data_IF_902623037645
#
_entry.id   IF_902623037645
#
_cell.length_a   1.000
_cell.length_b   1.000
_cell.length_c   1.000
_cell.angle_alpha   90.00
_cell.angle_beta   90.00
_cell.angle_gamma   90.00
#
_symmetry.space_group_name_H-M   'P 1'
#
loop_
_entity.id
_entity.type
_entity.pdbx_description
1 polymer ?
#
# COMPACT_ATOMS: atom_id res chain seq x y z
N UNK A 1 -61.78 1.04 -47.16
CA UNK A 1 -61.21 1.91 -48.10
C UNK A 1 -60.12 1.88 -47.10
N UNK A 2 -58.97 1.70 -47.91
CA UNK A 2 -57.11 2.11 -47.19
C UNK A 2 -57.13 1.32 -45.76
N UNK A 3 -56.00 0.53 -45.49
CA UNK A 3 -55.18 0.30 -46.13
C UNK A 3 -54.06 1.26 -46.36
N UNK A 4 -53.00 0.93 -45.45
CA UNK A 4 -51.96 1.28 -45.34
C UNK A 4 -50.70 1.80 -43.95
N UNK A 5 -49.80 0.77 -43.52
CA UNK A 5 -48.26 0.99 -42.98
C UNK A 5 -47.80 -0.34 -43.19
N UNK A 6 -46.94 -0.97 -44.14
CA UNK A 6 -45.60 -0.77 -44.27
C UNK A 6 -44.87 -0.17 -43.54
N UNK A 7 -44.15 -1.83 -42.57
CA UNK A 7 -43.00 -1.30 -42.34
C UNK A 7 -42.21 -2.70 -42.20
N UNK A 8 -41.22 -2.75 -43.41
CA UNK A 8 -40.62 -3.77 -43.66
C UNK A 8 -39.35 -3.22 -42.52
N UNK A 9 -38.83 -3.78 -42.06
CA UNK A 9 -37.29 -4.04 -40.91
C UNK A 9 -36.99 -4.88 -40.91
N UNK A 10 -35.93 -5.24 -41.62
CA UNK A 10 -35.40 -6.66 -41.55
C UNK A 10 -34.76 -6.95 -40.66
N UNK A 11 -35.34 -8.66 -40.00
CA UNK A 11 -33.91 -8.85 -38.81
C UNK A 11 -32.74 -8.97 -39.16
N UNK A 12 -32.39 -8.13 -38.56
CA UNK A 12 -30.48 -7.77 -38.62
C UNK A 12 -29.95 -8.36 -36.94
N UNK A 13 -29.31 -9.38 -36.52
CA UNK A 13 -29.01 -9.87 -35.56
C UNK A 13 -27.72 -9.16 -35.21
N UNK A 14 -27.66 -8.39 -34.19
CA UNK A 14 -26.75 -7.59 -33.88
C UNK A 14 -25.68 -8.43 -32.93
N UNK A 15 -24.62 -8.66 -33.79
CA UNK A 15 -23.55 -9.34 -32.89
C UNK A 15 -22.53 -8.35 -31.94
N UNK A 16 -23.44 -8.67 -30.43
CA UNK A 16 -22.99 -7.94 -29.76
C UNK A 16 -21.73 -8.35 -29.02
N UNK A 17 -20.27 -8.04 -29.76
CA UNK A 17 -19.16 -8.59 -29.39
C UNK A 17 -18.96 -8.32 -27.78
N UNK A 18 -19.89 -9.21 -27.10
CA UNK A 18 -19.13 -9.24 -25.40
C UNK A 18 -17.48 -9.64 -25.92
N UNK A 19 -16.73 -8.53 -25.65
CA UNK A 19 -15.52 -8.51 -25.24
C UNK A 19 -15.36 -8.69 -23.92
N UNK A 20 -15.44 -10.08 -23.29
CA UNK A 20 -15.40 -10.22 -22.35
C UNK A 20 -13.79 -10.40 -21.82
N UNK A 21 -13.36 -8.90 -21.59
CA UNK A 21 -11.81 -8.89 -21.26
C UNK A 21 -11.84 -9.36 -20.16
N UNK A 22 -10.62 -10.80 -20.14
CA UNK A 22 -10.74 -11.64 -18.86
C UNK A 22 -10.21 -10.74 -17.64
N UNK A 23 -10.59 -10.13 -16.68
CA UNK A 23 -10.37 -9.47 -16.17
C UNK A 23 -9.54 -10.68 -14.86
N UNK A 24 -7.99 -10.56 -15.31
CA UNK A 24 -7.34 -11.70 -14.35
C UNK A 24 -7.45 -11.44 -12.74
N UNK A 25 -7.24 -12.50 -12.15
CA UNK A 25 -7.12 -12.30 -10.89
C UNK A 25 -6.69 -11.53 -10.69
N UNK A 26 -7.81 -10.17 -9.40
CA UNK A 26 -7.33 -8.99 -8.63
C UNK A 26 -6.79 -10.06 -8.16
N UNK A 27 -5.18 -9.81 -7.76
CA UNK A 27 -4.23 -10.44 -6.53
C UNK A 27 -4.97 -9.44 -5.60
N UNK A 28 -5.64 -10.61 -4.62
CA UNK A 28 -6.45 -9.95 -3.59
C UNK A 28 -5.57 -9.17 -2.60
N UNK A 29 -5.18 -7.63 -2.16
CA UNK A 29 -4.43 -7.18 -1.38
C UNK A 29 -4.61 -7.56 0.07
N UNK A 30 -3.78 -8.21 0.57
CA UNK A 30 -3.56 -8.45 2.15
C UNK A 30 -2.89 -8.35 3.13
N UNK A 31 -3.28 -8.27 4.34
CA UNK A 31 -1.91 -8.29 5.31
C UNK A 31 -1.23 -9.62 5.32
N UNK A 32 0.26 -9.36 5.68
CA UNK A 32 1.89 -10.55 5.65
C UNK A 32 1.39 -10.51 6.92
N UNK A 33 0.82 -11.52 8.16
CA UNK A 33 0.66 -12.13 9.17
C UNK A 33 1.50 -13.16 9.82
N UNK A 34 2.69 -12.84 10.57
CA UNK A 34 3.59 -13.94 10.88
C UNK A 34 3.68 -13.83 12.46
N UNK A 35 3.74 -14.45 13.34
CA UNK A 35 3.49 -14.75 14.63
C UNK A 35 2.24 -14.10 15.80
N UNK A 36 1.38 -13.53 14.74
CA UNK A 36 0.37 -12.92 14.95
C UNK A 36 0.23 -11.24 15.22
N UNK A 37 1.81 -10.86 14.23
CA UNK A 37 1.79 -9.64 14.25
C UNK A 37 1.61 -9.72 12.48
N UNK A 38 1.71 -7.94 12.10
CA UNK A 38 1.28 -7.69 10.48
C UNK A 38 2.64 -7.12 10.64
N UNK A 39 3.16 -7.92 9.60
CA UNK A 39 4.94 -8.02 9.19
C UNK A 39 4.81 -6.90 7.33
N UNK A 40 3.34 -6.96 6.89
CA UNK A 40 3.67 -6.37 5.96
C UNK A 40 2.13 -6.71 5.03
N UNK A 41 2.23 -5.67 3.78
CA UNK A 41 1.06 -5.62 3.05
C UNK A 41 1.80 -6.56 1.41
N UNK A 42 0.61 -7.41 1.11
CA UNK A 42 1.29 -8.16 -0.44
C UNK A 42 -0.12 -7.38 -1.30
N UNK A 43 1.09 -7.26 -2.95
CA UNK A 43 -0.24 -7.01 -3.95
C UNK A 43 -0.55 -5.75 -3.94
N UNK A 44 0.16 -4.98 -3.51
CA UNK A 44 -0.51 -3.53 -3.73
C UNK A 44 -0.09 -2.90 -5.50
N UNK A 45 -1.39 -3.03 -5.53
CA UNK A 45 -1.49 -2.84 -7.28
C UNK A 45 -1.48 -0.94 -7.30
N UNK A 46 -0.17 -0.65 -8.41
CA UNK A 46 -0.01 1.02 -8.42
C UNK A 46 0.09 1.00 -10.11
N UNK A 47 -0.36 1.57 -11.21
CA UNK A 47 -0.32 2.14 -12.14
C UNK A 47 -0.13 0.70 -13.17
N UNK A 48 -0.87 -0.54 -13.12
CA UNK A 48 -0.44 -2.15 -13.45
C UNK A 48 0.62 -2.92 -12.72
N UNK A 49 1.48 -1.79 -11.72
CA UNK A 49 2.25 -2.96 -11.19
C UNK A 49 1.97 -3.57 -10.00
N UNK A 50 2.66 -4.51 -9.56
CA UNK A 50 2.53 -5.18 -7.78
C UNK A 50 3.23 -4.79 -7.55
N UNK A 51 3.13 -4.68 -6.15
CA UNK A 51 4.15 -4.28 -4.79
C UNK A 51 4.09 -4.85 -3.17
N UNK A 52 5.08 -5.61 -2.96
CA UNK A 52 5.18 -5.80 -1.17
C UNK A 52 5.59 -5.05 -0.64
N UNK A 53 5.03 -4.61 0.27
CA UNK A 53 5.20 -3.92 1.90
C UNK A 53 5.53 -4.19 2.73
N UNK A 54 7.05 -4.42 3.29
CA UNK A 54 7.63 -5.01 4.52
C UNK A 54 7.58 -3.80 5.54
N UNK A 55 7.12 -3.71 6.44
CA UNK A 55 7.48 -3.02 7.84
C UNK A 55 8.51 -3.17 8.86
N UNK A 56 9.39 -2.28 8.94
CA UNK A 56 10.54 -2.52 9.67
C UNK A 56 10.61 -1.61 10.76
N UNK A 57 11.48 -1.77 11.87
CA UNK A 57 12.09 -1.12 12.62
C UNK A 57 13.16 -0.74 12.70
N UNK A 58 14.13 0.04 13.44
CA UNK A 58 15.32 0.20 13.02
C UNK A 58 16.41 -0.72 14.03
N UNK A 59 15.56 -1.27 15.15
CA UNK A 59 16.58 -2.20 15.81
C UNK A 59 16.84 -3.64 15.49
N UNK A 60 16.10 -4.00 14.52
CA UNK A 60 15.72 -5.78 14.10
C UNK A 60 16.48 -5.77 12.89
N UNK A 61 16.40 -4.78 11.66
CA UNK A 61 17.13 -5.06 10.61
C UNK A 61 17.57 -3.93 9.82
N UNK A 62 18.14 -2.51 10.53
CA UNK A 62 19.57 -2.04 9.91
C UNK A 62 18.77 -1.17 8.77
N UNK A 63 18.62 -0.19 8.29
CA UNK A 63 18.95 1.30 8.47
C UNK A 63 19.10 1.29 6.53
N UNK A 64 18.01 1.31 5.80
CA UNK A 64 17.83 1.82 4.59
C UNK A 64 18.40 0.48 3.37
N UNK A 65 17.69 -0.09 2.50
CA UNK A 65 19.35 -0.50 1.46
C UNK A 65 20.04 0.24 0.99
N UNK A 66 21.48 0.17 1.24
CA UNK A 66 22.44 1.04 1.02
C UNK A 66 22.38 1.82 -0.68
N UNK A 67 21.56 1.38 -1.73
CA UNK A 67 21.91 1.69 -2.47
C UNK A 67 20.45 2.93 -3.20
N UNK A 68 19.60 2.95 -1.87
CA UNK A 68 18.33 3.12 -1.71
C UNK A 68 18.08 5.14 -1.55
N UNK A 69 18.18 5.56 -2.50
CA UNK A 69 17.72 6.93 -2.23
C UNK A 69 16.87 7.53 -1.78
N UNK A 70 15.49 6.87 -1.71
CA UNK A 70 13.89 7.33 -1.30
C UNK A 70 13.38 6.27 -3.15
N UNK A 71 12.20 6.15 -2.57
CA UNK A 71 11.15 5.65 -3.83
C UNK A 71 11.12 6.84 -4.67
N UNK A 72 11.21 7.90 -4.44
CA UNK A 72 10.84 9.03 -5.49
C UNK A 72 8.90 8.94 -5.21
N UNK A 73 8.48 9.23 -6.42
CA UNK A 73 6.94 9.33 -6.62
C UNK A 73 6.02 8.29 -5.69
N UNK A 74 6.68 6.68 -5.89
CA UNK A 74 6.40 5.71 -5.59
C UNK A 74 5.93 5.88 -4.25
N UNK A 75 6.62 6.44 -3.45
CA UNK A 75 5.94 6.50 -1.58
C UNK A 75 4.75 6.87 -1.47
N UNK A 76 4.54 7.92 -2.17
CA UNK A 76 3.29 8.90 -2.11
C UNK A 76 2.12 7.81 -2.85
N UNK A 77 2.20 6.70 -3.78
CA UNK A 77 1.62 6.29 -4.41
C UNK A 77 1.04 4.92 -3.61
N UNK A 78 2.26 4.34 -2.90
CA UNK A 78 1.87 3.46 -2.49
C UNK A 78 1.29 4.09 -0.82
N UNK A 79 1.67 4.60 -0.49
CA UNK A 79 0.78 5.65 1.00
C UNK A 79 -0.83 5.88 0.72
N UNK A 80 -0.75 6.37 -0.27
CA UNK A 80 -2.22 6.27 -1.01
C UNK A 80 -2.82 4.80 -1.18
N UNK A 81 -2.44 3.79 -1.30
CA UNK A 81 -2.58 2.59 -2.05
C UNK A 81 -3.10 2.06 -0.84
N UNK A 82 -2.07 2.21 0.64
CA UNK A 82 -2.46 1.92 1.25
C UNK A 82 -3.91 2.58 2.52
N UNK A 83 -3.82 3.30 2.29
CA UNK A 83 -4.93 4.05 2.54
C UNK A 83 -6.61 3.06 1.97
N UNK A 84 -6.42 3.43 0.93
CA UNK A 84 -7.62 3.06 -0.58
C UNK A 84 -8.06 1.86 -0.13
N UNK A 85 -7.03 0.69 -0.15
CA UNK A 85 -7.23 -0.71 0.86
C UNK A 85 -7.86 -1.39 2.23
N UNK A 86 -6.92 -0.10 3.16
CA UNK A 86 -8.29 -0.20 4.40
C UNK A 86 -9.53 0.31 3.73
N UNK A 87 -9.37 1.25 3.85
CA UNK A 87 -10.60 2.16 3.50
C UNK A 87 -11.81 1.03 2.53
N UNK A 88 -11.19 0.48 1.86
CA UNK A 88 -12.33 -0.30 0.69
C UNK A 88 -12.68 -1.64 1.67
N UNK A 89 -11.41 -2.45 2.46
CA UNK A 89 -12.05 -3.05 3.22
C UNK A 89 -11.24 -4.48 3.00
N UNK A 90 -10.45 -3.92 1.84
CA UNK A 90 -9.43 -4.90 1.01
C UNK A 90 -8.51 -5.41 1.64
N UNK A 91 -7.69 -4.90 2.81
CA UNK A 91 -6.96 -5.34 3.60
C UNK A 91 -7.43 -6.17 4.66
N UNK A 92 -7.86 -7.47 4.66
CA UNK A 92 -8.60 -8.19 5.50
C UNK A 92 -7.85 -9.38 6.33
N UNK A 93 -7.39 -9.66 7.60
CA UNK A 93 -7.15 -10.67 8.08
C UNK A 93 -8.78 -10.77 8.49
N UNK A 94 -8.74 -11.58 9.77
CA UNK A 94 -10.29 -12.43 9.77
C UNK A 94 -10.56 -11.36 10.82
N UNK A 95 -12.16 -10.99 10.83
CA UNK A 95 -12.37 -9.49 11.57
C UNK A 95 -12.25 -9.45 12.91
N UNK A 96 -12.24 -10.62 13.76
CA UNK A 96 -12.09 -10.76 15.22
C UNK A 96 -10.39 -10.58 15.46
N UNK A 97 -9.73 -11.24 14.22
CA UNK A 97 -8.10 -10.77 14.70
C UNK A 97 -7.45 -10.15 14.49
N UNK A 98 -7.82 -9.04 13.45
CA UNK A 98 -7.75 -7.74 13.17
C UNK A 98 -7.45 -6.16 13.50
N UNK A 99 -8.32 -6.63 14.38
CA UNK A 99 -8.17 -5.34 15.49
C UNK A 99 -7.17 -5.72 16.69
N UNK A 100 -6.70 -6.88 17.05
CA UNK A 100 -5.59 -7.08 17.97
C UNK A 100 -4.44 -7.20 17.55
N UNK A 101 -4.33 -7.13 15.82
CA UNK A 101 -2.83 -7.06 15.53
C UNK A 101 -2.27 -5.93 15.12
N UNK A 102 -1.20 -5.88 15.77
CA UNK A 102 0.20 -5.00 15.68
C UNK A 102 0.75 -4.66 14.76
N UNK A 103 1.29 -3.84 14.21
CA UNK A 103 2.45 -3.92 13.20
C UNK A 103 3.55 -4.61 13.94
N UNK A 104 4.51 -5.57 13.12
CA UNK A 104 5.88 -5.88 13.86
C UNK A 104 6.75 -4.61 13.63
N UNK A 105 7.35 -4.33 15.12
CA UNK A 105 8.57 -3.55 15.41
C UNK A 105 7.80 -2.65 15.86
N UNK A 106 6.62 -2.28 15.81
CA UNK A 106 5.89 -1.37 16.62
C UNK A 106 5.40 -1.83 18.48
N UNK A 107 5.61 -0.99 19.45
CA UNK A 107 5.71 -0.85 20.48
C UNK A 107 4.06 -0.67 21.25
N UNK A 108 3.15 0.22 20.75
CA UNK A 108 2.15 0.53 20.85
C UNK A 108 1.12 -0.11 19.67
N UNK A 109 0.24 -0.94 20.39
CA UNK A 109 -1.15 -1.02 19.44
C UNK A 109 -2.37 -0.62 19.11
N UNK A 110 -1.97 0.50 19.51
CA UNK A 110 -3.36 2.35 19.45
C UNK A 110 -2.94 2.43 18.08
N UNK A 111 -1.34 2.78 17.81
CA UNK A 111 -1.16 3.68 16.81
C UNK A 111 0.26 3.14 16.39
N UNK A 112 0.51 3.48 15.21
CA UNK A 112 2.03 3.44 14.67
C UNK A 112 2.27 4.28 13.50
N UNK A 113 3.09 5.32 13.83
CA UNK A 113 3.25 5.93 12.24
C UNK A 113 4.58 5.10 10.99
N UNK A 114 3.93 4.82 10.04
CA UNK A 114 4.54 4.43 9.34
C UNK A 114 5.83 5.70 7.86
N UNK A 115 6.58 5.52 8.44
CA UNK A 115 7.86 5.80 7.29
C UNK A 115 7.47 5.52 5.95
N UNK A 116 7.39 6.41 4.92
CA UNK A 116 7.49 5.39 3.61
C UNK A 116 8.45 6.27 2.99
N UNK A 117 10.01 6.19 2.31
CA UNK A 117 10.86 7.39 1.80
C UNK A 117 10.67 7.54 0.53
N UNK A 118 10.63 8.48 0.15
CA UNK A 118 10.53 9.25 -1.08
C UNK A 118 11.56 9.61 -1.38
N UNK A 119 12.71 10.31 -0.31
CA UNK A 119 13.69 10.94 -0.95
C UNK A 119 15.37 11.04 0.09
N UNK A 120 16.64 10.73 -0.24
CA UNK A 120 17.56 11.20 0.99
C UNK A 120 18.66 12.28 0.15
N UNK A 121 18.91 12.94 1.06
CA UNK A 121 19.66 13.98 0.85
C UNK A 121 21.15 13.27 1.01
N UNK A 122 21.71 12.77 0.07
CA UNK A 122 22.98 11.84 0.28
C UNK A 122 22.94 10.01 -0.62
N UNK A 123 23.75 9.43 -0.33
CA UNK A 123 23.66 8.49 -0.33
C UNK A 123 24.28 7.66 0.89
N UNK A 124 22.99 6.05 1.48
CA UNK A 124 23.67 5.46 1.94
C UNK A 124 25.63 5.30 2.10
N UNK A 125 26.02 5.01 2.89
CA UNK A 125 25.55 5.14 4.52
C UNK A 125 25.70 6.64 5.18
N UNK A 126 25.47 6.96 4.43
CA UNK A 126 26.15 8.86 4.31
C UNK A 126 24.95 9.52 4.30
N UNK A 127 23.82 9.08 4.17
CA UNK A 127 22.23 10.09 3.96
C UNK A 127 22.46 10.87 4.93
N UNK A 128 22.09 12.43 4.91
CA UNK A 128 22.39 12.67 5.76
C UNK A 128 20.83 13.48 6.72
N UNK A 129 19.68 13.24 5.74
CA UNK A 129 18.43 13.16 6.15
C UNK A 129 17.67 12.39 4.84
N UNK A 130 16.52 11.59 5.66
CA UNK A 130 15.45 11.05 4.50
C UNK A 130 14.30 11.83 4.61
N UNK A 131 13.70 12.00 3.79
CA UNK A 131 12.26 12.94 3.72
C UNK A 131 11.13 11.27 3.26
N UNK A 132 10.30 11.26 3.98
CA UNK A 132 9.44 10.17 4.45
C UNK A 132 7.27 10.49 3.82
N UNK A 133 7.18 10.07 3.33
CA UNK A 133 5.39 10.21 3.39
C UNK A 133 5.04 9.17 4.70
N UNK A 134 4.62 10.16 5.43
CA UNK A 134 3.81 9.48 6.70
C UNK A 134 2.17 8.79 6.14
N UNK A 135 1.92 7.71 6.93
CA UNK A 135 1.33 6.88 6.96
C UNK A 135 0.85 6.52 9.02
N UNK A 136 -0.02 6.57 9.42
CA UNK A 136 -0.73 6.19 10.41
C UNK A 136 -1.44 5.23 10.08
N UNK A 137 -1.22 3.76 10.99
CA UNK A 137 -1.77 2.66 11.75
C UNK A 137 -2.11 2.53 12.61
N UNK A 138 -3.45 3.04 12.81
CA UNK A 138 -4.26 3.09 13.96
C UNK A 138 -5.62 2.11 14.02
N UNK A 139 -6.13 1.85 15.27
CA UNK A 139 -7.18 0.96 15.41
C UNK A 139 -8.17 -0.10 13.75
N UNK A 140 -6.64 -0.83 13.31
CA UNK A 140 -6.89 -1.91 12.84
C UNK A 140 -6.77 -1.67 10.95
N UNK A 141 -6.57 0.04 10.57
CA UNK A 141 -6.77 0.68 9.19
C UNK A 141 -5.61 1.57 9.32
N UNK A 142 -5.58 1.79 7.83
CA UNK A 142 -4.47 3.01 7.65
C UNK A 142 -5.54 4.11 7.64
N UNK A 143 -5.30 5.52 7.71
CA UNK A 143 -6.49 6.62 8.43
C UNK A 143 -5.61 8.09 8.03
N UNK A 144 -4.21 7.85 8.24
CA UNK A 144 -3.60 9.33 7.18
C UNK A 144 -2.43 8.99 6.25
N UNK A 145 -2.41 9.86 5.11
CA UNK A 145 -1.31 10.45 4.23
C UNK A 145 -1.26 11.77 4.42
N UNK A 146 0.62 12.32 5.24
CA UNK A 146 0.52 13.35 5.38
C UNK A 146 0.79 14.03 4.31
N UNK A 147 0.14 15.27 3.18
CA UNK A 147 0.45 15.53 2.11
C UNK A 147 2.15 16.47 2.30
N UNK A 148 2.42 16.78 3.53
CA UNK A 148 3.97 17.17 3.80
C UNK A 148 4.82 16.04 4.11
N UNK A 149 6.03 16.27 3.77
CA UNK A 149 6.83 15.43 4.00
C UNK A 149 8.01 15.38 5.36
N UNK A 150 7.91 13.93 6.42
CA UNK A 150 8.97 14.37 7.28
C UNK A 150 9.98 13.78 6.74
N UNK A 151 10.71 14.84 7.69
CA UNK A 151 12.49 14.31 7.86
C UNK A 151 12.56 13.71 8.81
N UNK A 152 13.45 12.28 8.51
CA UNK A 152 13.77 11.21 9.47
C UNK A 152 15.54 10.85 9.23
N UNK A 153 15.80 10.65 10.40
CA UNK A 153 17.23 9.95 10.20
C UNK A 153 16.69 8.10 11.07
N UNK A 154 16.54 7.62 10.04
CA UNK A 154 16.46 5.45 9.81
C UNK A 154 16.82 5.51 11.35
N UNK A 155 18.48 5.70 11.47
CA UNK A 155 19.26 5.05 12.07
C UNK A 155 18.99 5.44 13.69
N UNK A 156 18.01 6.84 13.95
CA UNK A 156 18.35 7.38 15.13
C UNK A 156 16.65 7.29 15.65
N UNK A 157 15.49 7.91 14.23
CA UNK A 157 14.48 8.15 15.05
C UNK A 157 13.51 7.01 15.16
N UNK A 158 13.90 5.56 14.42
CA UNK A 158 13.36 4.09 14.57
C UNK A 158 14.14 3.74 15.72
N UNK A 159 15.00 4.21 15.64
CA UNK A 159 15.61 3.23 17.21
C UNK A 159 14.92 3.85 18.44
N UNK A 160 15.07 4.82 18.66
CA UNK A 160 14.09 5.85 20.06
C UNK A 160 12.83 6.33 19.72
N UNK A 161 12.50 5.91 18.69
CA UNK A 161 10.92 6.44 18.57
C UNK A 161 10.01 4.61 18.76
N UNK A 162 9.71 4.15 19.41
CA UNK A 162 9.14 2.52 19.85
C UNK A 162 7.92 2.48 18.56
N UNK A 163 7.15 3.89 18.48
CA UNK A 163 5.74 3.63 17.67
C UNK A 163 5.93 4.28 16.41
N UNK A 164 7.07 4.15 15.85
CA UNK A 164 7.57 4.22 14.32
C UNK A 164 8.54 3.32 13.24
N UNK A 165 8.14 2.71 12.56
CA UNK A 165 8.06 2.18 11.61
C UNK A 165 9.12 2.70 10.32
N UNK A 166 9.48 1.98 9.27
CA UNK A 166 9.32 2.34 8.02
C UNK A 166 9.22 1.71 6.90
N UNK A 167 8.95 1.35 5.69
CA UNK A 167 8.36 0.72 4.67
C UNK A 167 9.66 0.36 3.49
N UNK A 168 9.36 -0.93 3.44
CA UNK A 168 10.33 -1.19 2.47
C UNK A 168 9.48 -2.12 1.10
N UNK A 169 9.97 -1.14 0.02
CA UNK A 169 8.36 -1.32 -1.15
C UNK A 169 9.65 -2.57 -2.06
N UNK A 170 9.06 -3.42 -2.48
CA UNK A 170 9.60 -4.21 -3.44
C UNK A 170 8.38 -4.71 -4.38
N UNK A 171 8.79 -5.25 -6.12
CA UNK A 171 8.13 -5.85 -6.53
C UNK A 171 7.48 -6.88 -6.29
N UNK A 172 5.97 -6.91 -6.44
CA UNK A 172 5.39 -8.11 -5.87
C UNK A 172 6.29 -9.61 -7.18
N UNK A 173 6.43 -10.82 -6.20
CA UNK A 173 7.02 -12.19 -6.96
C UNK A 173 5.72 -13.35 -7.10
#
# INVERSE_FOLDING_TARGET
MQIKRILDHGFRPAIMALYIGAVGPVQAQSFVVENGVISGVRGIEIQGSLYDVTFADGSFNGVYPAQLSGYGPLAQEVAEALLNASESGALRADPGEQRNLQLQGCSSRESCTVLIPEHSTGTSPSAQTTYAVEVIYSLADFRSVTSKLWPFDASTDTALMPDMLYAIITPAR
#
